data_IF_293546861247
#
_entry.id   IF_293546861247
#
_cell.length_a   1.000
_cell.length_b   1.000
_cell.length_c   1.000
_cell.angle_alpha   90.00
_cell.angle_beta   90.00
_cell.angle_gamma   90.00
#
_symmetry.space_group_name_H-M   'P 1'
#
loop_
_entity.id
_entity.type
_entity.pdbx_description
1 polymer ?
#
# COMPACT_ATOMS: atom_id res chain seq x y z
N UNK A 1 -11.51 29.78 -13.30
CA UNK A 1 -10.44 30.38 -13.02
C UNK A 1 -11.47 31.13 -12.06
N UNK A 2 -12.09 30.08 -11.07
CA UNK A 2 -13.20 31.07 -9.90
C UNK A 2 -12.52 31.43 -8.82
N UNK A 3 -11.63 31.32 -8.48
CA UNK A 3 -10.26 31.61 -7.57
C UNK A 3 -9.85 33.62 -7.67
N UNK A 4 -9.95 33.99 -8.48
CA UNK A 4 -9.85 35.34 -8.86
C UNK A 4 -11.19 36.16 -9.41
N UNK A 5 -12.21 35.97 -8.48
CA UNK A 5 -13.50 36.33 -8.29
C UNK A 5 -14.60 36.48 -9.80
N UNK A 6 -13.60 35.94 -10.87
CA UNK A 6 -14.42 35.69 -12.11
C UNK A 6 -15.52 34.60 -12.22
N UNK A 7 -16.59 34.55 -12.39
CA UNK A 7 -17.59 34.12 -13.13
C UNK A 7 -17.29 32.36 -13.63
N UNK A 8 -17.55 31.22 -13.22
CA UNK A 8 -17.32 30.07 -14.32
C UNK A 8 -18.81 29.76 -15.30
N UNK A 9 -17.89 28.53 -15.77
CA UNK A 9 -19.35 28.10 -16.66
C UNK A 9 -20.58 28.29 -16.60
N UNK A 10 -21.29 28.12 -15.40
CA UNK A 10 -22.53 28.14 -14.70
C UNK A 10 -22.67 29.22 -14.22
N UNK A 11 -21.88 30.79 -14.79
CA UNK A 11 -22.13 31.86 -14.55
C UNK A 11 -22.12 32.29 -12.97
N UNK A 12 -21.42 31.37 -11.91
CA UNK A 12 -21.68 31.60 -10.72
C UNK A 12 -19.93 32.22 -10.07
N UNK A 13 -19.95 33.42 -9.44
CA UNK A 13 -18.81 33.37 -8.74
C UNK A 13 -18.04 32.84 -7.29
N UNK A 14 -17.03 32.74 -6.85
CA UNK A 14 -16.87 31.83 -5.69
C UNK A 14 -17.79 32.46 -4.44
N UNK A 15 -18.35 33.73 -4.32
CA UNK A 15 -19.07 34.37 -3.24
C UNK A 15 -20.31 33.82 -3.76
N UNK A 16 -20.68 33.10 -5.03
CA UNK A 16 -22.45 32.99 -5.12
C UNK A 16 -22.21 31.35 -4.56
N UNK A 17 -20.98 30.51 -4.77
CA UNK A 17 -20.76 29.35 -4.31
C UNK A 17 -20.51 29.40 -2.66
N UNK A 18 -20.02 30.22 -2.11
CA UNK A 18 -20.08 30.46 0.02
C UNK A 18 -21.86 30.95 0.35
N UNK A 19 -22.03 32.15 -0.70
CA UNK A 19 -23.40 32.44 0.31
C UNK A 19 -24.54 31.29 -0.76
N UNK A 20 -24.68 30.67 -1.08
CA UNK A 20 -25.06 29.15 -1.76
C UNK A 20 -25.38 28.03 -0.59
N UNK A 21 -23.97 28.33 -0.09
CA UNK A 21 -24.08 27.02 1.51
C UNK A 21 -23.78 25.91 0.90
N UNK A 22 -22.74 25.48 -0.38
CA UNK A 22 -22.06 24.82 -0.68
C UNK A 22 -20.60 24.51 -0.21
N UNK A 23 -20.29 25.54 1.29
CA UNK A 23 -18.93 25.82 1.79
C UNK A 23 -19.21 25.84 3.10
N UNK A 24 -20.55 25.73 3.71
CA UNK A 24 -20.74 26.70 4.74
C UNK A 24 -22.21 27.13 4.77
N UNK A 25 -23.48 26.55 5.22
CA UNK A 25 -24.31 27.33 5.28
C UNK A 25 -24.18 28.48 6.55
N UNK A 26 -24.42 29.46 5.96
CA UNK A 26 -23.97 30.70 7.07
C UNK A 26 -24.63 30.78 8.39
N UNK A 27 -25.92 30.13 8.10
CA UNK A 27 -26.61 30.03 9.39
C UNK A 27 -25.85 28.81 10.20
N UNK A 28 -24.85 28.23 9.94
CA UNK A 28 -24.29 27.23 10.73
C UNK A 28 -22.61 27.27 10.51
N UNK A 29 -21.87 28.36 10.93
CA UNK A 29 -20.62 28.79 11.52
C UNK A 29 -20.52 28.22 12.03
N UNK A 30 -19.43 27.16 11.82
CA UNK A 30 -18.75 26.02 12.68
C UNK A 30 -18.03 26.93 13.70
N UNK A 31 -17.67 26.35 15.09
CA UNK A 31 -17.45 27.30 16.14
C UNK A 31 -16.25 27.76 16.58
N UNK A 32 -15.21 28.78 16.55
CA UNK A 32 -14.13 28.96 16.70
C UNK A 32 -13.27 27.30 16.78
N UNK A 33 -13.61 26.68 17.74
CA UNK A 33 -12.94 25.36 18.26
C UNK A 33 -12.87 24.36 17.35
N UNK A 34 -14.08 24.03 16.86
CA UNK A 34 -14.32 22.98 14.78
C UNK A 34 -13.72 23.77 13.69
N UNK A 35 -13.26 25.05 13.84
CA UNK A 35 -12.61 25.26 12.72
C UNK A 35 -10.90 24.91 13.19
N UNK A 36 -10.81 25.91 14.64
CA UNK A 36 -9.00 25.13 15.10
C UNK A 36 -9.14 23.81 14.98
N UNK A 37 -9.41 22.96 15.42
CA UNK A 37 -9.89 21.30 15.27
C UNK A 37 -9.97 20.51 14.06
N UNK A 38 -10.26 21.18 12.48
CA UNK A 38 -10.32 20.69 11.64
C UNK A 38 -8.94 21.07 11.16
N UNK A 39 -8.69 22.47 11.08
CA UNK A 39 -7.52 22.81 10.86
C UNK A 39 -5.94 21.84 11.28
N UNK A 40 -6.35 21.75 12.48
CA UNK A 40 -5.32 20.84 13.45
C UNK A 40 -5.01 19.56 12.63
N UNK A 41 -6.21 18.81 12.75
CA UNK A 41 -6.98 17.24 12.09
C UNK A 41 -6.04 17.65 10.69
N UNK A 42 -6.12 18.27 10.15
CA UNK A 42 -6.12 18.64 8.25
C UNK A 42 -4.59 18.72 8.01
N UNK A 43 -3.82 19.47 8.76
CA UNK A 43 -2.38 19.50 8.84
C UNK A 43 -1.48 18.40 9.28
N UNK A 44 -2.38 17.79 10.26
CA UNK A 44 -1.48 16.54 10.77
C UNK A 44 -1.76 15.33 9.59
N UNK A 45 -2.99 15.37 9.54
CA UNK A 45 -3.47 14.39 8.33
C UNK A 45 -2.09 14.78 7.09
N UNK A 46 -2.40 15.91 6.44
CA UNK A 46 -1.08 16.29 5.31
C UNK A 46 -0.12 16.01 5.40
N UNK A 47 0.82 16.07 6.65
CA UNK A 47 2.34 16.24 6.70
C UNK A 47 2.74 15.03 7.28
N UNK A 48 1.60 13.81 7.83
CA UNK A 48 2.02 12.37 7.83
C UNK A 48 1.29 11.66 6.98
N UNK A 49 0.53 11.77 6.03
CA UNK A 49 0.32 11.55 4.57
C UNK A 49 1.84 12.11 3.63
N UNK A 50 2.22 12.68 3.80
CA UNK A 50 3.40 13.06 2.62
C UNK A 50 4.23 12.16 3.72
N UNK A 51 4.88 11.86 4.64
CA UNK A 51 5.56 11.07 5.58
C UNK A 51 5.35 9.37 4.90
N UNK A 52 4.35 9.21 5.24
CA UNK A 52 3.36 7.68 4.69
C UNK A 52 4.22 7.59 3.17
N UNK A 53 3.52 8.20 2.82
CA UNK A 53 3.96 8.09 1.10
C UNK A 53 5.36 7.96 0.46
N UNK A 54 6.31 8.21 1.54
CA UNK A 54 7.92 7.90 1.63
C UNK A 54 8.25 6.92 2.24
N UNK A 55 7.20 5.71 3.10
CA UNK A 55 7.69 4.42 3.56
C UNK A 55 6.75 3.31 2.43
N UNK A 56 6.93 1.86 2.84
CA UNK A 56 5.68 1.14 2.44
C UNK A 56 4.29 0.65 2.97
N UNK A 57 3.15 2.28 3.21
CA UNK A 57 2.30 2.44 3.70
C UNK A 57 1.52 2.22 2.44
N UNK A 58 0.11 1.15 2.40
CA UNK A 58 -0.31 0.92 1.18
C UNK A 58 -2.11 0.18 1.60
N UNK A 59 -3.05 0.21 0.73
CA UNK A 59 -4.07 0.40 1.60
C UNK A 59 -4.43 -1.41 0.18
N UNK A 60 -5.08 -2.37 0.51
CA UNK A 60 -5.41 -3.66 0.37
C UNK A 60 -7.61 -3.07 -0.32
N UNK A 61 -7.61 -3.13 -1.11
CA UNK A 61 -9.33 -3.36 -1.33
C UNK A 61 -9.43 -4.62 -2.39
N UNK A 62 -10.48 -5.17 -1.55
CA UNK A 62 -11.12 -6.55 -1.81
C UNK A 62 -12.39 -6.35 -1.92
N UNK A 63 -13.13 -7.03 -3.11
CA UNK A 63 -14.75 -6.68 -3.78
C UNK A 63 -15.03 -7.88 -2.21
N UNK A 64 -16.01 -7.35 -2.15
CA UNK A 64 -17.21 -8.36 -1.38
C UNK A 64 -18.56 -7.63 -0.89
N UNK A 65 -19.51 -8.74 -0.99
CA UNK A 65 -20.68 -7.87 -0.39
C UNK A 65 -20.85 -8.13 0.91
N UNK A 66 -19.98 -8.80 1.54
CA UNK A 66 -20.10 -8.72 2.91
C UNK A 66 -20.00 -7.50 3.69
N UNK A 67 -21.00 -6.71 4.32
CA UNK A 67 -20.76 -5.26 5.04
C UNK A 67 -20.16 -5.69 6.71
N UNK A 68 -20.17 -6.74 6.80
CA UNK A 68 -19.22 -7.33 8.38
C UNK A 68 -18.00 -8.16 8.08
N UNK A 69 -17.18 -8.17 6.96
CA UNK A 69 -16.40 -8.84 6.57
C UNK A 69 -15.08 -8.48 7.51
N UNK A 70 -15.10 -9.89 8.11
CA UNK A 70 -13.88 -9.73 9.33
C UNK A 70 -12.29 -9.88 8.37
N UNK A 71 -12.35 -9.42 7.65
CA UNK A 71 -10.78 -9.77 6.96
C UNK A 71 -10.01 -8.39 7.19
N UNK A 72 -9.09 -8.64 7.25
CA UNK A 72 -8.33 -7.39 7.46
C UNK A 72 -8.75 -6.74 9.03
N UNK A 73 -7.67 -5.65 9.90
CA UNK A 73 -7.73 -4.73 10.61
C UNK A 73 -8.59 -4.36 10.95
N UNK A 74 -9.24 -4.75 11.75
CA UNK A 74 -10.56 -3.66 12.21
C UNK A 74 -10.74 -2.58 12.48
N UNK A 75 -9.34 -1.68 13.15
CA UNK A 75 -9.16 0.04 13.28
C UNK A 75 -8.52 0.63 11.88
N UNK A 76 -8.63 -0.05 11.00
CA UNK A 76 -8.25 0.62 9.57
C UNK A 76 -9.05 0.55 9.06
N UNK A 77 -10.18 -0.60 8.83
CA UNK A 77 -11.34 -1.03 7.90
C UNK A 77 -12.13 -0.23 7.48
N UNK A 78 -12.58 0.25 6.63
CA UNK A 78 -13.39 0.73 5.30
C UNK A 78 -14.35 0.20 4.49
N UNK A 79 -15.31 -0.56 4.98
CA UNK A 79 -16.37 -0.83 3.47
C UNK A 79 -16.85 0.32 3.21
N UNK A 80 -16.88 -0.01 1.95
CA UNK A 80 -17.78 0.84 0.63
C UNK A 80 -18.78 0.27 0.48
N UNK A 81 -20.04 0.99 0.28
CA UNK A 81 -20.79 0.24 -0.41
C UNK A 81 -21.05 0.51 -1.99
N UNK A 82 -20.48 1.73 -2.28
CA UNK A 82 -20.16 2.23 -3.52
C UNK A 82 -19.51 1.32 -4.56
N UNK A 83 -18.27 1.08 -4.06
CA UNK A 83 -17.31 -0.45 -4.81
C UNK A 83 -17.63 -0.96 -4.05
N UNK A 84 -18.51 -2.01 -3.11
CA UNK A 84 -18.84 -2.76 -3.24
C UNK A 84 -17.78 -3.90 -2.82
N UNK A 85 -16.85 -3.55 -1.74
CA UNK A 85 -15.76 -4.10 -1.01
C UNK A 85 -15.03 -3.19 0.36
N UNK A 86 -14.18 -3.91 0.62
CA UNK A 86 -13.40 -3.36 2.04
C UNK A 86 -12.35 -2.99 1.55
N UNK A 87 -11.68 -2.13 2.16
CA UNK A 87 -10.52 -1.56 2.25
C UNK A 87 -9.81 -1.55 3.50
N UNK A 88 -8.48 -2.08 3.78
CA UNK A 88 -7.80 -1.95 4.73
C UNK A 88 -6.29 -1.42 4.45
N UNK A 89 -5.80 -0.62 5.45
CA UNK A 89 -4.39 0.01 5.39
C UNK A 89 -3.66 -0.67 6.47
N UNK A 90 -2.27 -0.71 5.63
CA UNK A 90 -1.35 -1.63 5.79
C UNK A 90 0.14 -0.51 5.74
N UNK A 91 1.13 -0.92 6.89
CA UNK A 91 2.70 -0.68 6.36
C UNK A 91 2.92 -1.94 6.25
N UNK A 92 3.95 -2.40 4.93
CA UNK A 92 4.90 -3.19 4.84
C UNK A 92 5.95 -3.15 5.73
N UNK A 93 6.25 -4.35 6.77
CA UNK A 93 7.52 -4.98 7.68
C UNK A 93 8.46 -6.05 7.61
N UNK A 94 9.18 -5.73 7.15
CA UNK A 94 10.57 -6.43 6.16
C UNK A 94 11.72 -7.26 7.42
N UNK A 95 10.53 -7.94 8.32
CA UNK A 95 11.40 -8.52 9.07
C UNK A 95 12.28 -9.79 9.52
N UNK A 96 12.96 -9.88 8.08
CA UNK A 96 13.62 -10.77 7.76
C UNK A 96 14.52 -10.96 6.29
N UNK A 97 15.37 -11.64 6.04
CA UNK A 97 15.68 -11.50 4.23
C UNK A 97 14.91 -12.67 3.80
N UNK A 98 14.18 -11.86 3.28
CA UNK A 98 13.04 -12.47 2.08
C UNK A 98 11.49 -12.92 3.13
N UNK A 99 10.73 -12.65 4.31
CA UNK A 99 9.85 -12.36 4.86
C UNK A 99 8.93 -10.64 5.14
N UNK A 100 8.27 -10.81 4.64
CA UNK A 100 7.23 -9.76 5.16
C UNK A 100 5.53 -9.57 5.24
N UNK A 101 5.25 -8.67 6.13
CA UNK A 101 4.14 -9.10 6.83
C UNK A 101 3.51 -7.54 6.63
N UNK A 102 2.04 -7.84 6.30
CA UNK A 102 1.32 -6.12 6.56
C UNK A 102 1.38 -6.13 8.19
N UNK A 103 1.68 -5.13 8.74
CA UNK A 103 1.50 -4.41 9.87
C UNK A 103 0.81 -3.22 10.24
N UNK A 104 0.94 -2.73 11.47
CA UNK A 104 0.04 -1.37 11.74
C UNK A 104 0.94 -0.03 11.05
N UNK A 105 0.52 1.05 10.43
CA UNK A 105 1.04 1.92 10.14
C UNK A 105 2.01 2.30 11.58
N UNK A 106 3.06 2.97 11.44
CA UNK A 106 3.89 3.37 12.83
C UNK A 106 3.30 5.04 12.76
N UNK A 107 2.97 5.14 13.81
CA UNK A 107 2.49 6.30 14.92
C UNK A 107 1.00 6.52 14.47
N UNK A 108 0.11 5.16 14.11
CA UNK A 108 -1.34 5.16 13.25
C UNK A 108 -2.27 5.50 15.31
N UNK A 109 -1.41 4.79 15.67
CA UNK A 109 -2.02 5.05 17.69
C UNK A 109 -2.31 6.56 18.11
N UNK A 110 -1.27 6.99 17.67
CA UNK A 110 -1.23 8.40 18.16
C UNK A 110 -1.96 9.58 17.15
N UNK A 111 -2.15 9.18 16.11
CA UNK A 111 -3.38 9.74 15.64
C UNK A 111 -4.85 9.46 15.72
N UNK A 112 -4.66 8.63 15.78
CA UNK A 112 -6.55 7.94 16.66
C UNK A 112 -6.34 8.52 18.05
N UNK A 113 -5.24 9.19 18.81
CA UNK A 113 -5.65 9.63 20.24
C UNK A 113 -5.99 10.89 19.97
N UNK A 114 -6.38 11.47 21.12
CA UNK A 114 -7.27 12.75 21.62
C UNK A 114 -6.82 13.77 21.14
N UNK A 115 -5.44 13.75 21.22
CA UNK A 115 -4.62 15.03 20.17
C UNK A 115 -5.27 15.47 18.14
N UNK A 116 -5.31 14.17 17.98
CA UNK A 116 -5.62 14.69 16.82
C UNK A 116 -6.81 14.29 16.17
N UNK A 117 -7.25 12.84 17.05
CA UNK A 117 -8.70 12.13 16.39
C UNK A 117 -8.98 11.82 15.07
N UNK A 118 -7.38 11.69 14.73
CA UNK A 118 -7.67 11.03 13.20
C UNK A 118 -7.75 9.80 13.30
N UNK A 119 -9.00 8.90 12.92
CA UNK A 119 -9.44 7.66 13.11
C UNK A 119 -8.33 6.95 11.87
N UNK A 120 -8.11 5.40 11.69
CA UNK A 120 -7.38 4.72 10.71
C UNK A 120 -8.92 4.60 9.67
N UNK A 121 -9.87 4.41 10.37
CA UNK A 121 -11.03 4.03 8.78
C UNK A 121 -11.27 5.44 8.26
N UNK A 122 -10.87 6.71 8.77
CA UNK A 122 -11.08 8.38 8.23
C UNK A 122 -10.21 8.44 6.95
N UNK A 123 -8.76 7.73 7.37
CA UNK A 123 -7.36 7.68 6.61
C UNK A 123 -7.65 6.78 5.38
N UNK A 124 -8.17 5.24 5.90
CA UNK A 124 -8.39 4.54 4.55
C UNK A 124 -9.43 5.18 3.78
N UNK A 125 -10.79 5.33 4.20
CA UNK A 125 -11.73 6.03 3.22
C UNK A 125 -11.66 7.37 2.22
N UNK A 126 -10.70 8.54 3.05
CA UNK A 126 -10.01 9.69 2.41
C UNK A 126 -9.18 9.02 1.30
N UNK A 127 -8.19 7.97 1.46
CA UNK A 127 -7.38 7.26 0.36
C UNK A 127 -8.14 6.39 -1.16
N UNK A 128 -9.27 6.13 -0.72
CA UNK A 128 -10.39 5.47 -1.44
C UNK A 128 -11.06 6.07 -1.76
N UNK A 129 -11.71 7.32 -1.42
CA UNK A 129 -12.50 8.30 -2.42
C UNK A 129 -10.98 8.77 -3.22
N UNK A 130 -9.73 9.19 -2.71
CA UNK A 130 -8.91 9.97 -3.20
C UNK A 130 -8.48 8.75 -4.67
N UNK A 131 -8.40 7.56 -4.58
CA UNK A 131 -8.09 6.46 -5.30
C UNK A 131 -9.38 6.49 -6.84
N UNK A 132 -10.63 6.68 -6.29
CA UNK A 132 -11.77 6.76 -7.58
C UNK A 132 -11.50 8.05 -8.01
N UNK A 133 -11.08 8.85 -7.66
CA UNK A 133 -11.43 10.13 -8.25
C UNK A 133 -9.67 10.07 -9.17
N UNK A 134 -9.11 9.87 -9.41
CA UNK A 134 -7.52 9.86 -10.09
C UNK A 134 -6.14 8.40 -9.64
N UNK A 135 -6.86 7.68 -9.33
CA UNK A 135 -6.09 6.43 -9.11
C UNK A 135 -4.87 6.38 -8.67
N UNK A 136 -3.52 7.00 -9.21
CA UNK A 136 -2.22 7.19 -8.83
C UNK A 136 -1.72 8.35 -9.02
N UNK A 137 -2.34 9.51 -10.12
CA UNK A 137 -2.45 10.62 -10.13
C UNK A 137 -3.28 11.75 -9.61
N UNK A 138 -2.97 12.19 -8.59
CA UNK A 138 -3.35 13.27 -7.89
C UNK A 138 -3.51 14.66 -8.50
N UNK A 139 -3.55 15.12 -9.56
CA UNK A 139 -2.77 16.37 -9.70
C UNK A 139 -3.75 17.72 -10.42
N UNK A 140 -5.15 16.88 -10.78
CA UNK A 140 -5.98 18.30 -11.27
C UNK A 140 -7.51 17.65 -10.62
N UNK A 141 -7.87 16.62 -10.24
CA UNK A 141 -9.14 15.98 -10.42
C UNK A 141 -10.04 16.39 -8.99
N UNK A 142 -9.55 17.15 -7.83
CA UNK A 142 -10.22 17.76 -7.00
C UNK A 142 -10.83 18.82 -6.99
N UNK A 143 -10.86 19.21 -7.87
CA UNK A 143 -12.02 20.47 -8.70
C UNK A 143 -13.08 19.74 -9.49
N UNK A 144 -13.13 18.63 -9.59
CA UNK A 144 -14.00 18.16 -10.58
C UNK A 144 -14.95 17.52 -10.00
N UNK A 145 -14.67 16.78 -8.32
CA UNK A 145 -15.45 16.04 -7.48
C UNK A 145 -16.30 17.30 -6.78
N UNK A 146 -15.28 18.27 -6.47
CA UNK A 146 -15.67 19.32 -5.46
C UNK A 146 -16.83 19.83 -6.89
N UNK A 147 -16.71 20.34 -7.84
CA UNK A 147 -17.67 20.60 -8.31
C UNK A 147 -19.07 19.87 -8.90
N UNK A 148 -19.04 18.36 -9.20
CA UNK A 148 -19.74 17.59 -9.72
C UNK A 148 -20.34 17.47 -8.26
N UNK A 149 -20.29 18.04 -6.65
CA UNK A 149 -21.07 17.73 -5.75
C UNK A 149 -21.38 18.98 -5.40
N UNK A 150 -20.63 20.02 -5.78
CA UNK A 150 -21.97 21.60 -5.70
C UNK A 150 -23.06 21.61 -6.89
N UNK A 151 -22.62 21.15 -7.77
CA UNK A 151 -24.11 21.08 -8.79
C UNK A 151 -24.60 19.87 -8.32
N UNK A 152 -24.38 18.50 -7.82
CA UNK A 152 -25.87 17.84 -7.28
C UNK A 152 -26.21 17.79 -5.93
N UNK A 153 -26.36 19.43 -5.61
CA UNK A 153 -26.87 19.56 -3.63
C UNK A 153 -26.79 18.74 -2.91
N UNK A 154 -25.47 17.85 -3.30
CA UNK A 154 -25.33 16.71 -1.81
C UNK A 154 -24.50 17.81 -0.60
N UNK A 155 -24.66 17.74 0.34
CA UNK A 155 -24.18 18.57 1.60
C UNK A 155 -23.06 17.42 1.79
N UNK A 156 -22.28 18.06 1.19
CA UNK A 156 -20.67 18.06 1.28
C UNK A 156 -20.46 19.14 2.58
N UNK A 157 -19.96 18.47 3.54
CA UNK A 157 -19.26 19.52 5.01
C UNK A 157 -18.10 18.64 5.32
N UNK A 158 -16.93 19.71 5.30
CA UNK A 158 -15.59 19.20 5.10
C UNK A 158 -15.15 19.25 6.73
N UNK A 159 -15.48 19.57 7.46
CA UNK A 159 -15.74 20.45 9.36
C UNK A 159 -16.74 18.94 9.63
N UNK A 160 -17.52 18.29 9.29
CA UNK A 160 -17.91 17.49 9.49
C UNK A 160 -17.58 16.05 9.10
N UNK A 161 -16.84 16.09 7.97
CA UNK A 161 -15.67 14.33 7.69
C UNK A 161 -14.51 14.46 8.04
N UNK A 162 -14.00 15.54 8.52
CA UNK A 162 -12.67 15.82 8.82
C UNK A 162 -11.64 15.35 8.65
N UNK A 163 -10.75 14.22 9.08
CA UNK A 163 -9.76 13.71 8.06
C UNK A 163 -10.26 12.50 7.01
N UNK A 164 -11.47 12.36 7.33
CA UNK A 164 -11.87 11.25 6.00
C UNK A 164 -12.77 12.34 4.65
N UNK A 165 -12.31 12.90 4.55
CA UNK A 165 -13.07 14.22 3.60
C UNK A 165 -11.67 13.83 2.77
N UNK A 166 -12.31 13.59 0.86
CA UNK A 166 -11.47 13.85 0.07
C UNK A 166 -10.13 14.14 -0.60
N UNK A 167 -9.10 13.28 -0.59
CA UNK A 167 -8.06 14.12 -0.78
C UNK A 167 -7.06 14.72 0.60
N UNK A 168 -7.39 14.40 1.41
CA UNK A 168 -6.95 14.40 2.37
C UNK A 168 -5.59 13.68 2.81
N UNK A 169 -5.71 12.19 2.46
CA UNK A 169 -4.83 11.37 2.43
C UNK A 169 -4.94 10.45 0.85
N UNK A 170 -4.00 10.29 0.53
CA UNK A 170 -3.59 9.57 -0.64
C UNK A 170 -2.79 8.26 -0.45
N UNK A 171 -3.40 7.38 0.06
CA UNK A 171 -2.39 6.19 0.56
C UNK A 171 -3.06 5.22 -0.87
N UNK A 172 -1.74 4.72 -1.35
CA UNK A 172 -1.57 4.06 -3.42
C UNK A 172 -2.77 2.93 -2.50
N UNK A 173 -3.70 2.89 -3.19
CA UNK A 173 -4.91 1.56 -3.34
C UNK A 173 -4.19 0.59 -4.03
N UNK A 174 -4.23 -0.78 -3.84
CA UNK A 174 -4.00 -1.86 -4.97
C UNK A 174 -5.50 -2.35 -4.69
N UNK A 175 -6.48 -2.39 -6.05
CA UNK A 175 -7.31 -3.33 -6.21
C UNK A 175 -7.30 -4.77 -6.33
N UNK A 176 -7.15 -5.67 -5.21
CA UNK A 176 -7.25 -7.11 -5.51
C UNK A 176 -8.11 -8.10 -6.23
N UNK A 177 -9.19 -7.38 -6.49
CA UNK A 177 -10.34 -7.42 -7.21
C UNK A 177 -10.92 -8.58 -6.33
N UNK A 178 -11.56 -10.13 -6.67
CA UNK A 178 -12.00 -11.33 -5.87
C UNK A 178 -11.22 -12.04 -5.16
N UNK A 179 -9.85 -11.68 -5.17
CA UNK A 179 -8.74 -12.30 -4.29
C UNK A 179 -8.29 -11.50 -2.67
N UNK A 180 -9.13 -11.90 -2.10
CA UNK A 180 -8.84 -11.36 -0.15
C UNK A 180 -7.62 -12.11 -0.06
N UNK A 181 -6.72 -10.53 -0.02
CA UNK A 181 -5.50 -10.81 0.75
C UNK A 181 -5.38 -9.75 2.06
N UNK A 182 -6.43 -9.58 2.19
CA UNK A 182 -6.81 -8.65 4.18
C UNK A 182 -6.21 -10.07 5.01
N UNK A 183 -5.34 -9.50 5.39
CA UNK A 183 -5.24 -9.87 6.86
C UNK A 183 -4.82 -9.26 8.45
N UNK A 184 -5.18 -9.67 9.06
CA UNK A 184 -5.16 -9.10 10.44
C UNK A 184 -3.42 -8.74 10.66
N UNK A 185 -3.19 -7.70 11.44
CA UNK A 185 -1.85 -6.84 11.42
C UNK A 185 -1.03 -8.10 12.24
N UNK A 186 0.06 -8.19 11.83
CA UNK A 186 1.00 -8.91 12.56
C UNK A 186 0.51 -10.52 12.37
N UNK A 187 -0.14 -11.12 11.31
CA UNK A 187 -0.41 -12.40 10.29
C UNK A 187 0.66 -12.70 9.91
N UNK A 188 1.18 -13.90 10.45
CA UNK A 188 2.13 -14.87 10.12
C UNK A 188 2.02 -16.32 10.29
N UNK A 189 0.97 -16.96 9.56
CA UNK A 189 -0.08 -17.92 9.29
C UNK A 189 0.57 -18.14 7.66
N UNK A 190 1.05 -17.14 7.03
CA UNK A 190 1.85 -17.85 5.84
C UNK A 190 3.16 -17.12 5.45
N UNK A 191 3.74 -18.46 5.68
CA UNK A 191 5.70 -18.43 5.97
C UNK A 191 6.19 -17.34 4.97
N UNK A 192 5.88 -16.16 4.03
CA UNK A 192 6.41 -14.95 3.33
C UNK A 192 5.61 -13.97 3.78
N UNK A 193 4.65 -14.30 4.44
CA UNK A 193 3.43 -13.30 4.53
C UNK A 193 2.38 -13.08 3.56
N UNK A 194 2.01 -12.25 3.39
CA UNK A 194 0.62 -11.93 2.61
C UNK A 194 0.75 -10.05 1.96
N UNK A 195 0.80 -10.36 0.93
CA UNK A 195 0.99 -9.05 0.44
C UNK A 195 0.09 -8.75 -1.36
N UNK A 196 0.20 -7.14 -1.45
CA UNK A 196 -1.11 -6.91 -2.32
C UNK A 196 -0.22 -7.06 -3.77
N UNK A 197 -0.14 -8.42 -4.57
CA UNK A 197 0.43 -9.31 -5.53
C UNK A 197 0.65 -9.17 -7.04
N UNK A 198 -0.99 -8.69 -7.41
CA UNK A 198 -1.87 -8.12 -9.19
C UNK A 198 -2.61 -7.24 -8.24
N UNK A 199 -2.73 -5.91 -8.44
CA UNK A 199 -3.77 -4.74 -8.94
C UNK A 199 -4.35 -4.81 -9.79
N UNK A 200 -5.43 -4.55 -9.69
CA UNK A 200 -6.60 -4.37 -10.98
C UNK A 200 -6.48 -5.81 -11.96
N UNK A 201 -7.79 -5.60 -12.59
CA UNK A 201 -7.97 -6.64 -13.65
C UNK A 201 -6.76 -6.84 -14.48
N UNK A 202 -6.30 -8.48 -14.06
CA UNK A 202 -5.04 -9.07 -14.92
C UNK A 202 -3.70 -8.24 -14.64
N UNK A 203 -3.65 -8.03 -13.34
CA UNK A 203 -2.96 -7.23 -12.90
C UNK A 203 -2.01 -5.87 -13.22
N UNK A 204 -2.79 -5.36 -14.23
CA UNK A 204 -2.16 -4.45 -15.24
C UNK A 204 -1.57 -2.99 -14.11
N UNK A 205 -2.37 -3.06 -12.74
CA UNK A 205 -1.65 -1.28 -12.34
C UNK A 205 -0.95 -1.51 -11.43
N UNK A 206 -0.34 -2.84 -11.15
CA UNK A 206 0.59 -3.30 -10.32
C UNK A 206 2.16 -2.69 -10.27
N UNK A 207 2.29 -2.44 -11.90
CA UNK A 207 3.75 -1.31 -11.38
C UNK A 207 3.31 -0.09 -10.70
N UNK A 208 1.87 0.67 -11.25
CA UNK A 208 1.92 1.80 -10.95
C UNK A 208 1.99 2.15 -9.00
N UNK A 209 0.83 1.08 -8.82
CA UNK A 209 0.89 0.56 -7.05
C UNK A 209 2.31 0.54 -6.61
N UNK A 210 3.22 -0.28 -7.15
CA UNK A 210 4.60 -0.58 -6.52
C UNK A 210 5.38 0.67 -6.34
N UNK A 211 5.51 1.44 -7.45
CA UNK A 211 5.71 2.48 -7.65
C UNK A 211 5.31 3.63 -6.23
N UNK A 212 3.63 3.71 -6.44
CA UNK A 212 3.26 4.78 -5.43
C UNK A 212 3.46 4.14 -4.20
N UNK A 213 3.17 3.17 -3.62
CA UNK A 213 3.39 2.74 -2.24
C UNK A 213 5.20 2.89 -2.21
N UNK A 214 5.93 2.93 -2.50
CA UNK A 214 7.37 2.84 -2.55
C UNK A 214 7.88 1.91 -2.18
N UNK A 215 7.26 0.47 -2.70
CA UNK A 215 8.03 -0.86 -3.02
C UNK A 215 8.91 -1.34 -3.56
N UNK A 216 9.25 -0.54 -4.86
CA UNK A 216 10.31 -0.27 -5.79
C UNK A 216 11.64 -1.13 -5.37
N UNK A 217 12.31 -2.21 -5.97
CA UNK A 217 13.33 -2.58 -5.93
C UNK A 217 13.27 -3.96 -4.39
N UNK A 218 12.22 -3.60 -3.65
CA UNK A 218 12.27 -4.94 -2.84
C UNK A 218 12.25 -6.15 -3.57
N UNK A 219 13.08 -6.80 -3.08
CA UNK A 219 13.56 -8.09 -3.63
C UNK A 219 12.72 -9.36 -2.65
N UNK A 220 12.14 -8.78 -1.35
CA UNK A 220 11.53 -9.24 -0.10
C UNK A 220 9.55 -9.30 -0.94
N UNK A 221 9.35 -8.06 -1.19
CA UNK A 221 8.06 -8.24 -2.10
C UNK A 221 7.60 -9.46 -3.26
N UNK A 222 8.66 -9.03 -4.02
CA UNK A 222 8.79 -10.00 -5.13
C UNK A 222 9.01 -11.52 -4.71
N UNK A 223 9.36 -11.87 -3.76
CA UNK A 223 9.23 -13.04 -3.35
C UNK A 223 8.66 -13.73 -2.73
N UNK A 224 7.80 -13.05 -2.12
CA UNK A 224 6.34 -13.27 -1.04
C UNK A 224 5.59 -13.08 -2.69
N UNK A 225 5.51 -12.56 -3.65
CA UNK A 225 4.36 -12.15 -4.37
C UNK A 225 4.27 -13.87 -5.36
N UNK A 226 5.85 -14.37 -5.76
CA UNK A 226 6.12 -15.36 -6.56
C UNK A 226 5.54 -16.64 -5.69
N UNK A 227 5.70 -16.49 -4.32
CA UNK A 227 5.30 -17.46 -3.43
C UNK A 227 3.67 -17.79 -3.31
N UNK A 228 3.08 -16.66 -2.89
CA UNK A 228 1.87 -16.25 -3.00
C UNK A 228 0.86 -16.40 -4.50
N UNK A 229 1.54 -16.66 -5.25
CA UNK A 229 0.69 -16.45 -6.64
C UNK A 229 0.59 -17.93 -7.09
N UNK A 230 1.68 -18.94 -6.78
CA UNK A 230 1.65 -20.44 -7.63
C UNK A 230 0.85 -21.20 -7.17
N UNK A 231 -0.06 -21.11 -5.91
CA UNK A 231 -1.47 -22.17 -6.32
C UNK A 231 -2.85 -21.63 -6.98
N UNK A 232 -2.48 -20.15 -7.76
CA UNK A 232 -3.25 -19.31 -7.88
C UNK A 232 -2.87 -19.70 -10.05
N UNK A 233 -3.75 -20.60 -10.40
CA UNK A 233 -3.27 -21.10 -12.29
C UNK A 233 -3.57 -20.13 -12.46
N UNK A 234 -4.60 -18.90 -12.30
CA UNK A 234 -5.36 -17.82 -13.37
C UNK A 234 -4.21 -16.77 -13.17
N UNK A 235 -2.85 -16.48 -12.68
CA UNK A 235 -2.20 -15.39 -12.30
C UNK A 235 -0.80 -15.85 -12.53
N UNK A 236 -0.23 -15.96 -13.70
CA UNK A 236 1.39 -15.74 -13.91
C UNK A 236 2.14 -15.04 -13.24
N UNK A 237 3.09 -14.70 -12.48
CA UNK A 237 3.54 -13.83 -11.70
C UNK A 237 5.14 -13.43 -12.79
N UNK A 238 5.06 -14.29 -13.88
CA UNK A 238 6.10 -13.89 -14.92
C UNK A 238 5.68 -13.04 -16.05
N UNK A 239 3.81 -12.68 -15.66
CA UNK A 239 3.40 -11.90 -16.42
C UNK A 239 3.19 -10.36 -16.18
N UNK A 240 3.23 -10.29 -14.94
CA UNK A 240 2.97 -8.99 -13.80
C UNK A 240 4.28 -8.21 -13.86
N UNK A 241 3.92 -6.71 -14.66
CA UNK A 241 4.56 -6.07 -14.35
C UNK A 241 4.91 -5.29 -13.37
N UNK A 242 6.06 -5.53 -12.43
CA UNK A 242 6.38 -5.21 -11.34
C UNK A 242 7.10 -3.65 -11.48
N UNK A 243 7.42 -3.22 -12.37
CA UNK A 243 8.32 -2.21 -12.90
C UNK A 243 10.06 -2.32 -12.17
N UNK A 244 9.99 -3.43 -11.79
CA UNK A 244 11.27 -3.77 -11.83
C UNK A 244 11.62 -5.19 -11.27
N UNK A 245 12.98 -6.09 -11.71
CA UNK A 245 13.16 -7.27 -11.74
C UNK A 245 13.63 -7.87 -10.76
N UNK A 246 14.21 -9.05 -10.50
CA UNK A 246 14.92 -9.67 -9.29
C UNK A 246 16.72 -9.35 -9.81
N UNK A 247 17.15 -8.80 -8.56
CA UNK A 247 18.70 -9.26 -9.03
C UNK A 247 18.94 -10.77 -9.30
N UNK A 248 20.03 -10.86 -10.23
CA UNK A 248 20.58 -12.03 -10.78
C UNK A 248 21.91 -12.17 -10.28
N UNK A 249 21.69 -11.78 -9.20
CA UNK A 249 23.07 -12.15 -8.37
C UNK A 249 23.15 -13.81 -8.18
N UNK A 250 23.97 -14.31 -7.51
CA UNK A 250 23.95 -16.03 -6.96
C UNK A 250 23.22 -15.68 -5.79
N UNK A 251 23.75 -14.46 -4.87
CA UNK A 251 22.90 -14.66 -3.92
C UNK A 251 21.55 -14.62 -3.66
N UNK A 252 20.84 -13.74 -4.75
CA UNK A 252 19.92 -13.79 -5.07
C UNK A 252 19.15 -15.18 -5.48
N UNK A 253 19.97 -15.54 -6.62
CA UNK A 253 19.21 -16.90 -7.09
C UNK A 253 19.15 -18.12 -6.37
N UNK A 254 20.57 -18.42 -5.42
CA UNK A 254 20.46 -19.34 -4.51
C UNK A 254 19.22 -18.84 -3.07
N UNK A 255 18.90 -17.74 -2.91
CA UNK A 255 17.64 -17.09 -2.07
C UNK A 255 16.54 -17.72 -2.31
N UNK A 256 16.34 -17.66 -4.00
CA UNK A 256 15.21 -18.42 -4.77
C UNK A 256 15.33 -20.02 -4.76
N UNK A 257 15.80 -20.66 -4.22
CA UNK A 257 15.96 -22.45 -4.50
C UNK A 257 15.09 -22.89 -3.04
N UNK A 258 14.44 -23.61 -3.36
CA UNK A 258 14.12 -24.63 -2.44
C UNK A 258 14.95 -25.10 -1.14
N UNK A 259 14.55 -25.24 -0.17
CA UNK A 259 15.66 -25.75 0.63
C UNK A 259 16.37 -27.24 0.54
N UNK A 260 15.89 -28.02 -0.80
CA UNK A 260 16.45 -29.23 -1.26
C UNK A 260 17.16 -28.66 -2.11
N UNK A 261 17.22 -27.65 -2.89
CA UNK A 261 17.85 -27.24 -3.68
C UNK A 261 19.20 -26.73 -3.19
N UNK A 262 19.00 -25.63 -2.11
CA UNK A 262 20.27 -25.25 -1.33
C UNK A 262 20.83 -26.30 -0.81
N UNK A 263 19.99 -27.43 0.00
CA UNK A 263 21.00 -28.28 0.72
C UNK A 263 21.88 -29.09 -0.44
N UNK A 264 21.23 -29.09 -1.61
CA UNK A 264 22.05 -30.34 -2.67
C UNK A 264 23.42 -29.04 -2.63
N UNK A 265 23.44 -27.88 -3.00
CA UNK A 265 24.71 -27.36 -3.34
C UNK A 265 25.61 -27.16 -2.19
N UNK A 266 25.24 -27.14 -1.29
CA UNK A 266 25.82 -27.02 0.22
C UNK A 266 26.32 -28.52 -0.06
N UNK A 267 25.94 -29.25 0.06
CA UNK A 267 26.24 -30.93 0.18
C UNK A 267 27.54 -30.88 -0.72
N UNK A 268 26.96 -30.58 -2.26
CA UNK A 268 28.02 -30.60 -3.43
C UNK A 268 29.34 -29.68 -3.07
N UNK A 269 29.15 -28.43 -2.50
CA UNK A 269 30.57 -27.58 -1.90
C UNK A 269 31.56 -28.41 -1.07
N UNK A 270 30.80 -29.14 -0.02
CA UNK A 270 31.32 -29.71 0.98
C UNK A 270 31.89 -30.99 0.65
N UNK A 271 31.22 -31.54 -0.37
CA UNK A 271 32.01 -33.50 -0.99
C UNK A 271 33.13 -32.66 -1.93
N UNK A 272 32.69 -31.77 -2.96
CA UNK A 272 34.13 -31.16 -3.87
C UNK A 272 35.32 -30.66 -3.25
N UNK A 273 34.82 -29.65 -1.87
CA UNK A 273 36.18 -29.58 -0.53
C UNK A 273 36.76 -30.27 -0.70
N UNK A 274 36.33 -31.70 0.20
CA UNK A 274 36.93 -33.01 0.83
C UNK A 274 37.63 -33.40 -0.39
N UNK A 275 37.24 -33.80 -1.68
CA UNK A 275 38.20 -34.53 -2.65
C UNK A 275 38.84 -33.65 -3.11
N UNK A 276 39.20 -32.22 -3.27
CA UNK A 276 39.93 -31.14 -3.72
C UNK A 276 40.96 -31.93 -2.40
N UNK A 277 40.85 -31.76 -1.07
CA UNK A 277 41.67 -32.02 -0.10
C UNK A 277 42.42 -33.25 -0.18
N UNK A 278 41.86 -34.35 -0.72
CA UNK A 278 42.19 -35.84 -0.40
C UNK A 278 43.16 -35.65 -1.95
N UNK A 279 42.97 -34.93 -2.94
CA UNK A 279 43.75 -34.93 -3.83
C UNK A 279 45.18 -34.26 -3.38
N UNK A 280 44.96 -33.43 -3.17
CA UNK A 280 46.22 -32.16 -2.90
C UNK A 280 47.01 -33.53 -1.87
N UNK A 281 46.31 -33.82 -0.53
CA UNK A 281 47.35 -35.10 0.32
C UNK A 281 47.78 -36.36 -0.59
N UNK A 282 47.50 -36.79 -1.40
CA UNK A 282 47.56 -37.47 -2.23
C UNK A 282 49.41 -37.17 -3.19
N UNK A 283 48.84 -36.07 -3.98
CA UNK A 283 49.79 -35.59 -4.28
C UNK A 283 51.42 -34.61 -3.33
N UNK A 284 50.82 -34.59 -2.68
CA UNK A 284 52.12 -33.93 -1.52
C UNK A 284 52.55 -35.38 -0.70
N UNK A 285 51.97 -36.56 -0.61
CA UNK A 285 52.55 -37.74 -0.43
C UNK A 285 53.52 -38.00 -1.57
N UNK A 286 52.86 -38.35 -2.98
CA UNK A 286 54.10 -38.41 -4.08
C UNK A 286 55.19 -37.81 -4.20
N UNK A 287 54.99 -36.34 -3.94
CA UNK A 287 56.29 -35.53 -3.71
C UNK A 287 57.30 -35.77 -3.08
N UNK A 288 56.98 -35.94 -1.53
CA UNK A 288 57.80 -36.90 -0.41
C UNK A 288 59.03 -38.14 -0.98
N UNK A 289 58.04 -39.35 -1.93
CA UNK A 289 58.82 -40.22 -1.65
C UNK A 289 59.74 -40.05 -3.20
N UNK A 290 60.36 -39.01 -4.38
CA UNK A 290 61.11 -38.24 -4.73
C UNK A 290 62.33 -37.63 -4.47
N UNK A 291 62.55 -37.09 -2.96
CA UNK A 291 63.58 -36.43 -2.62
C UNK A 291 64.27 -37.54 -1.51
N UNK A 292 63.98 -39.05 -1.55
CA UNK A 292 64.43 -39.54 -0.77
C UNK A 292 65.48 -40.29 -1.48
#
# INVERSE_FOLDING_TARGET
MTFRGGKDGSKGTILDYIAGGSFVAASVLPSPKSIESFYKAQMASRTINAKWRTRKVFIMFTQTSDEDDISGPNQTKYYSKEDRGVYCLYQMDEWSRMKSKPVKPEGLDDLNGTQFGISGSDITKSSAKAFRAGAFNHTQEILKELEAAIVSKRKLDPFAEGAGWSDTWTIPVCDTGKYNWNVQYDDTTFRYGRLPCCCSVNCNDTKAFVKAANIIGSQTFLRVCYEQLKPFASIDFEMIDYGYTWKTTFLAEWMRWSDKKRAGVVIGIIVGGIVILILLAWLSHKCRGCCS
#
